data_IF_289700170698
#
_entry.id   IF_289700170698
#
_cell.length_a   1.000
_cell.length_b   1.000
_cell.length_c   1.000
_cell.angle_alpha   90.00
_cell.angle_beta   90.00
_cell.angle_gamma   90.00
#
_symmetry.space_group_name_H-M   'P 1'
#
loop_
_entity.id
_entity.type
_entity.pdbx_description
1 polymer ?
#
# COMPACT_ATOMS: atom_id res chain seq x y z
N UNK A 1 -23.68 -19.09 -23.45
CA UNK A 1 -22.93 -18.05 -24.40
C UNK A 1 -22.70 -16.50 -24.28
N UNK A 2 -21.22 -16.08 -24.21
CA UNK A 2 -20.75 -14.84 -24.08
C UNK A 2 -21.24 -14.17 -25.26
N UNK A 3 -22.53 -13.03 -25.04
CA UNK A 3 -22.79 -12.30 -26.45
C UNK A 3 -21.67 -11.29 -26.42
N UNK A 4 -21.56 -10.71 -27.98
CA UNK A 4 -21.08 -9.60 -28.22
C UNK A 4 -21.06 -8.54 -27.46
N UNK A 5 -20.38 -7.41 -26.91
CA UNK A 5 -20.82 -6.35 -25.83
C UNK A 5 -20.98 -5.56 -26.93
N UNK A 6 -21.94 -5.40 -27.66
CA UNK A 6 -22.04 -4.44 -28.85
C UNK A 6 -22.34 -2.47 -28.17
N UNK A 7 -22.91 -2.67 -26.77
CA UNK A 7 -22.74 -1.33 -25.98
C UNK A 7 -21.27 -0.80 -25.79
N UNK A 8 -20.47 -1.44 -25.63
CA UNK A 8 -18.97 -1.20 -25.55
C UNK A 8 -18.39 -0.85 -26.91
N UNK A 9 -18.88 -1.79 -27.77
CA UNK A 9 -18.74 -1.18 -29.21
C UNK A 9 -18.79 -0.28 -29.72
N UNK A 10 -20.24 0.53 -29.28
CA UNK A 10 -20.89 1.53 -29.64
C UNK A 10 -20.17 3.02 -29.54
N UNK A 11 -20.28 2.70 -27.38
CA UNK A 11 -19.06 3.92 -27.24
C UNK A 11 -18.09 4.19 -26.96
N UNK A 12 -17.08 2.61 -28.01
CA UNK A 12 -15.89 3.01 -28.76
C UNK A 12 -15.73 3.44 -30.09
N UNK A 13 -16.38 3.27 -30.29
CA UNK A 13 -16.51 3.79 -32.62
C UNK A 13 -15.99 5.34 -32.11
N UNK A 14 -15.57 5.77 -33.51
CA UNK A 14 -15.47 7.30 -33.84
C UNK A 14 -16.79 7.87 -34.18
N UNK A 15 -17.62 7.71 -34.43
CA UNK A 15 -18.72 8.14 -34.64
C UNK A 15 -19.52 8.66 -33.67
N UNK A 16 -19.18 8.47 -32.52
CA UNK A 16 -20.18 8.85 -31.38
C UNK A 16 -18.96 9.31 -30.14
N UNK A 17 -17.89 9.72 -30.53
CA UNK A 17 -16.50 9.57 -29.60
C UNK A 17 -16.29 11.52 -29.25
N UNK A 18 -16.64 12.29 -28.40
CA UNK A 18 -15.58 13.06 -27.59
C UNK A 18 -14.35 12.70 -28.02
N UNK A 19 -13.47 13.74 -27.93
CA UNK A 19 -12.03 13.75 -28.22
C UNK A 19 -11.64 12.67 -26.75
N UNK A 20 -12.04 13.16 -25.97
CA UNK A 20 -11.81 12.93 -24.11
C UNK A 20 -12.81 11.96 -23.82
N UNK A 21 -12.39 11.17 -22.56
CA UNK A 21 -13.18 10.36 -22.04
C UNK A 21 -12.83 10.31 -20.75
N UNK A 22 -13.95 10.73 -20.05
CA UNK A 22 -14.34 11.04 -18.55
C UNK A 22 -13.25 9.62 -17.64
N UNK A 23 -12.26 9.58 -16.97
CA UNK A 23 -12.13 8.23 -16.45
C UNK A 23 -12.39 8.58 -14.69
N UNK A 24 -13.25 7.55 -14.40
CA UNK A 24 -14.08 7.37 -13.29
C UNK A 24 -13.96 5.85 -12.85
N UNK A 25 -12.16 5.49 -13.24
CA UNK A 25 -11.73 4.14 -12.95
C UNK A 25 -10.83 4.45 -11.64
N UNK A 26 -10.15 5.15 -12.21
CA UNK A 26 -8.03 5.22 -11.14
C UNK A 26 -8.58 5.92 -9.92
N UNK A 27 -8.62 5.41 -8.68
CA UNK A 27 -7.99 5.61 -7.53
C UNK A 27 -6.60 6.35 -7.20
N UNK A 28 -6.56 7.19 -6.96
CA UNK A 28 -5.08 7.36 -5.90
C UNK A 28 -4.89 6.49 -4.50
N UNK A 29 -3.31 6.40 -4.27
CA UNK A 29 -3.03 5.33 -2.99
C UNK A 29 -2.13 6.87 -2.92
N UNK A 30 -2.14 7.56 -1.44
CA UNK A 30 -1.68 8.50 -0.77
C UNK A 30 -0.16 7.64 -0.12
N UNK A 31 -0.30 6.47 0.35
CA UNK A 31 0.85 5.88 0.54
C UNK A 31 1.62 5.47 -0.41
N UNK A 32 1.19 4.71 -1.82
CA UNK A 32 2.45 4.25 -2.70
C UNK A 32 2.82 5.51 -3.26
N UNK A 33 1.96 6.73 -3.59
CA UNK A 33 2.86 7.99 -3.39
C UNK A 33 3.68 8.85 -3.06
N UNK A 34 3.59 8.90 -1.69
CA UNK A 34 4.49 9.18 -0.69
C UNK A 34 6.08 8.17 -0.91
N UNK A 35 5.60 6.86 -0.27
CA UNK A 35 6.71 5.67 -1.13
C UNK A 35 7.70 5.96 -2.17
N UNK A 36 7.12 6.16 -3.60
CA UNK A 36 7.13 6.25 -4.60
C UNK A 36 8.16 7.82 -4.15
N UNK A 37 7.79 8.75 -3.83
CA UNK A 37 8.72 10.32 -3.60
C UNK A 37 9.75 10.30 -3.08
N UNK A 38 9.66 9.18 -1.68
CA UNK A 38 10.88 8.89 -0.88
C UNK A 38 11.92 7.80 -1.12
N UNK A 39 11.91 7.47 -2.70
CA UNK A 39 12.74 6.36 -3.34
C UNK A 39 12.77 4.99 -2.69
N UNK A 40 11.12 4.66 -1.52
CA UNK A 40 10.90 3.37 -0.89
C UNK A 40 10.01 2.25 -1.85
N UNK A 41 10.23 2.62 -3.23
CA UNK A 41 10.15 1.25 -4.53
C UNK A 41 11.31 0.79 -4.55
N UNK A 42 11.56 -0.51 -3.84
CA UNK A 42 12.91 -1.20 -4.29
C UNK A 42 12.31 -2.36 -5.08
N UNK A 43 12.39 -2.21 -6.54
CA UNK A 43 12.30 -3.73 -6.90
C UNK A 43 13.04 -4.87 -6.67
N UNK A 44 12.36 -6.00 -6.62
CA UNK A 44 13.16 -7.35 -5.83
C UNK A 44 13.56 -7.96 -7.22
N UNK A 45 14.31 -8.81 -7.83
CA UNK A 45 15.02 -9.46 -8.80
C UNK A 45 14.12 -11.29 -8.90
N UNK A 46 13.76 -11.40 -7.80
CA UNK A 46 13.47 -12.67 -7.50
C UNK A 46 13.65 -13.25 -6.26
N UNK A 47 14.12 -14.51 -6.08
CA UNK A 47 13.98 -15.22 -4.52
C UNK A 47 12.83 -16.37 -4.64
N UNK A 48 13.47 -16.98 -3.24
CA UNK A 48 12.00 -17.56 -2.79
C UNK A 48 11.01 -16.94 -1.98
N UNK A 49 11.72 -15.85 -1.39
CA UNK A 49 11.11 -14.88 -0.87
C UNK A 49 11.60 -13.61 -0.57
N UNK A 50 11.01 -12.32 0.01
CA UNK A 50 11.72 -10.76 -0.29
C UNK A 50 11.89 -10.74 1.17
N UNK A 51 13.57 -10.90 1.13
CA UNK A 51 13.89 -11.21 2.36
C UNK A 51 13.99 -9.36 2.79
N UNK A 52 13.89 -8.84 3.76
CA UNK A 52 14.54 -7.42 4.60
C UNK A 52 15.45 -7.93 5.71
N UNK A 53 16.52 -7.20 5.90
CA UNK A 53 17.25 -7.01 6.86
C UNK A 53 16.88 -6.26 7.72
N UNK A 54 17.56 -6.93 9.09
CA UNK A 54 16.75 -6.19 10.07
C UNK A 54 18.19 -6.23 11.21
N UNK A 55 18.47 -5.10 11.72
CA UNK A 55 18.91 -5.02 13.02
C UNK A 55 18.05 -4.72 14.06
N UNK A 56 18.44 -5.49 15.43
CA UNK A 56 17.44 -5.81 16.19
C UNK A 56 17.75 -5.57 17.78
N UNK A 57 19.10 -5.89 18.17
CA UNK A 57 19.87 -5.74 19.27
C UNK A 57 21.07 -4.62 19.28
N UNK A 58 21.42 -4.02 20.50
CA UNK A 58 22.70 -3.50 20.80
C UNK A 58 23.33 -4.98 21.01
N UNK A 59 24.59 -4.31 20.88
CA UNK A 59 25.80 -5.43 21.21
C UNK A 59 26.18 -5.19 22.72
N UNK A 60 25.71 -6.28 23.44
CA UNK A 60 25.90 -6.78 24.61
C UNK A 60 27.18 -6.88 25.44
N UNK A 61 28.22 -6.37 24.62
CA UNK A 61 29.66 -7.21 25.17
C UNK A 61 29.52 -5.33 25.81
N UNK A 62 29.20 -4.24 25.80
CA UNK A 62 29.14 -2.61 26.12
C UNK A 62 30.02 -3.00 27.10
N UNK A 63 30.98 -1.88 27.78
CA UNK A 63 30.87 -1.99 29.55
C UNK A 63 32.32 -0.79 29.35
N UNK A 64 31.85 0.03 30.36
CA UNK A 64 32.79 1.00 30.86
C UNK A 64 34.06 -0.12 31.70
N UNK A 65 35.46 0.29 31.12
CA UNK A 65 36.50 -0.71 32.18
C UNK A 65 37.62 0.37 32.69
N UNK A 66 38.06 -0.26 33.45
CA UNK A 66 39.73 0.48 34.16
C UNK A 66 40.80 -0.76 34.08
N UNK A 67 42.06 -0.21 33.69
CA UNK A 67 43.08 -0.86 32.96
C UNK A 67 42.97 -2.13 32.96
N UNK A 68 43.26 -3.10 33.89
CA UNK A 68 43.82 -4.61 33.60
C UNK A 68 42.23 -5.25 33.66
N UNK A 69 41.07 -5.13 33.72
CA UNK A 69 39.64 -5.56 33.74
C UNK A 69 39.48 -6.48 31.95
N UNK A 70 38.96 -7.77 32.57
CA UNK A 70 38.86 -8.42 30.87
C UNK A 70 37.41 -7.97 30.24
N UNK A 71 37.90 -8.06 28.78
CA UNK A 71 36.56 -7.94 27.93
C UNK A 71 35.85 -8.83 27.77
N UNK A 72 34.44 -8.88 27.78
CA UNK A 72 33.68 -10.01 27.08
C UNK A 72 33.60 -10.44 25.78
N UNK A 73 34.27 -11.34 24.96
CA UNK A 73 34.76 -11.34 23.68
C UNK A 73 33.13 -12.56 23.08
N UNK A 74 32.07 -12.59 23.79
CA UNK A 74 31.12 -13.84 23.49
C UNK A 74 30.42 -13.00 22.27
N UNK A 75 29.96 -13.54 20.94
CA UNK A 75 29.14 -12.64 19.58
C UNK A 75 27.92 -13.08 20.59
N UNK A 76 27.00 -12.16 19.94
CA UNK A 76 26.25 -11.55 20.22
C UNK A 76 25.25 -11.30 18.99
N UNK A 77 24.43 -11.90 19.02
CA UNK A 77 22.97 -12.09 18.19
C UNK A 77 22.65 -10.77 17.48
N UNK A 78 22.81 -10.04 16.82
CA UNK A 78 21.78 -8.66 16.75
C UNK A 78 21.36 -8.49 15.09
N UNK A 79 21.58 -8.84 14.23
CA UNK A 79 20.64 -8.85 12.73
C UNK A 79 19.53 -10.39 12.85
N UNK A 80 19.06 -10.34 11.99
CA UNK A 80 18.01 -10.96 11.95
C UNK A 80 17.45 -10.49 10.37
N UNK A 81 16.40 -11.57 9.83
CA UNK A 81 15.60 -10.95 8.47
C UNK A 81 14.24 -11.53 8.73
N UNK A 82 13.69 -10.31 8.03
CA UNK A 82 12.16 -10.79 7.64
C UNK A 82 11.72 -11.12 6.48
N UNK A 83 10.81 -12.42 6.25
CA UNK A 83 10.52 -12.94 5.30
C UNK A 83 9.73 -12.79 4.54
N UNK A 84 9.09 -12.30 3.45
CA UNK A 84 7.49 -11.81 2.72
C UNK A 84 7.74 -12.56 1.33
N UNK A 85 6.83 -13.69 1.85
CA UNK A 85 6.22 -14.57 0.83
C UNK A 85 5.75 -13.51 -0.55
N UNK A 86 5.94 -13.49 -1.80
CA UNK A 86 5.57 -13.08 -3.23
C UNK A 86 3.96 -13.37 -3.05
N UNK A 87 3.34 -12.05 -3.34
CA UNK A 87 2.17 -11.94 -3.99
C UNK A 87 1.65 -11.62 -5.38
N UNK A 88 1.00 -12.43 -6.01
CA UNK A 88 0.57 -11.87 -7.85
C UNK A 88 -0.85 -11.74 -7.46
N UNK A 89 -1.06 -11.08 -8.65
CA UNK A 89 -2.50 -10.93 -9.15
C UNK A 89 -2.45 -10.52 -10.14
N UNK A 90 -3.62 -11.02 -11.55
CA UNK A 90 -4.01 -10.85 -12.53
C UNK A 90 -5.38 -10.42 -12.69
N UNK A 91 -5.13 -9.56 -14.00
CA UNK A 91 -6.29 -9.16 -14.61
C UNK A 91 -6.49 -9.84 -15.87
N UNK A 92 -7.62 -10.31 -16.70
CA UNK A 92 -7.41 -11.33 -18.26
C UNK A 92 -7.92 -10.20 -19.10
N UNK A 93 -7.89 -9.60 -19.89
CA UNK A 93 -8.54 -9.23 -20.97
C UNK A 93 -8.82 -10.40 -22.24
N UNK A 94 -9.90 -10.12 -22.66
CA UNK A 94 -10.39 -11.16 -23.43
C UNK A 94 -11.26 -10.22 -24.79
N UNK A 95 -10.81 -10.55 -25.88
CA UNK A 95 -11.77 -10.61 -27.16
C UNK A 95 -12.20 -11.63 -28.00
N UNK A 96 -13.27 -11.56 -28.76
CA UNK A 96 -13.38 -12.56 -30.01
C UNK A 96 -13.22 -12.23 -31.12
N UNK A 97 -12.46 -13.03 -31.75
CA UNK A 97 -12.25 -13.20 -33.34
C UNK A 97 -13.15 -12.19 -34.43
N UNK A 98 -14.52 -12.36 -34.00
CA UNK A 98 -15.59 -11.54 -34.47
C UNK A 98 -15.71 -9.96 -34.07
N UNK A 99 -15.20 -9.53 -32.78
CA UNK A 99 -14.87 -8.35 -32.50
C UNK A 99 -13.44 -7.80 -32.85
N UNK A 100 -12.62 -8.50 -33.38
CA UNK A 100 -11.08 -7.98 -33.56
C UNK A 100 -11.22 -7.59 -35.11
N UNK A 101 -11.74 -9.42 -35.60
CA UNK A 101 -11.33 -8.89 -37.16
C UNK A 101 -12.37 -8.35 -37.98
N UNK A 102 -13.96 -8.89 -37.40
CA UNK A 102 -15.17 -7.61 -38.51
C UNK A 102 -15.34 -6.83 -37.91
N UNK A 103 -15.84 -6.75 -36.53
CA UNK A 103 -16.42 -5.34 -36.48
C UNK A 103 -15.27 -4.04 -36.04
N UNK A 104 -14.60 -4.60 -35.74
CA UNK A 104 -13.43 -2.98 -35.92
C UNK A 104 -12.69 -2.82 -37.25
N UNK A 105 -12.78 -3.54 -37.96
CA UNK A 105 -12.20 -3.18 -39.42
C UNK A 105 -13.23 -2.54 -40.05
N UNK A 106 -12.91 -1.47 -41.20
CA UNK A 106 -13.29 -0.41 -41.83
C UNK A 106 -13.21 0.72 -41.51
N UNK A 107 -14.30 1.48 -42.65
CA UNK A 107 -13.94 3.22 -42.26
C UNK A 107 -15.10 3.68 -40.65
N UNK A 108 -15.63 2.61 -40.02
CA UNK A 108 -16.17 2.72 -38.81
C UNK A 108 -15.66 2.11 -37.85
N UNK A 109 -14.16 2.11 -38.15
CA UNK A 109 -13.13 0.94 -37.16
C UNK A 109 -13.11 2.16 -35.87
N UNK A 110 -13.23 0.71 -35.17
CA UNK A 110 -12.75 1.13 -33.61
C UNK A 110 -11.58 1.18 -33.41
N UNK A 111 -11.21 2.44 -32.91
CA UNK A 111 -9.80 2.74 -32.38
C UNK A 111 -9.36 1.73 -31.04
N UNK A 112 -8.41 0.60 -31.40
CA UNK A 112 -7.76 0.29 -30.62
C UNK A 112 -8.62 -0.06 -29.17
N UNK A 113 -9.76 -1.42 -29.43
CA UNK A 113 -10.93 -1.36 -28.25
C UNK A 113 -9.78 -2.53 -27.60
N UNK A 114 -9.47 -3.55 -28.47
CA UNK A 114 -7.58 -4.00 -27.19
C UNK A 114 -7.13 -2.97 -26.01
N UNK A 115 -6.54 -1.77 -26.80
CA UNK A 115 -5.68 -1.00 -26.27
C UNK A 115 -6.22 -0.33 -25.31
N UNK A 116 -7.73 0.26 -25.40
CA UNK A 116 -8.77 0.46 -24.15
C UNK A 116 -9.05 -0.19 -23.04
N UNK A 117 -9.02 -1.51 -23.05
CA UNK A 117 -9.47 -2.87 -22.66
C UNK A 117 -7.86 -2.94 -21.44
N UNK A 118 -6.54 -3.05 -21.92
CA UNK A 118 -5.73 -3.12 -21.77
C UNK A 118 -5.60 -1.97 -20.67
N UNK A 119 -5.83 -1.17 -20.92
CA UNK A 119 -5.34 0.45 -20.47
C UNK A 119 -6.48 0.54 -19.04
N UNK A 120 -7.52 -0.08 -19.62
CA UNK A 120 -9.03 -0.12 -18.56
C UNK A 120 -8.36 -1.35 -17.11
N UNK A 121 -7.84 -2.46 -17.81
CA UNK A 121 -7.09 -3.43 -16.92
C UNK A 121 -6.14 -3.29 -15.83
N UNK A 122 -5.35 -2.22 -16.72
CA UNK A 122 -4.17 -1.74 -15.79
C UNK A 122 -4.47 -0.63 -14.46
N UNK A 123 -5.56 0.22 -15.14
CA UNK A 123 -6.32 1.09 -13.67
C UNK A 123 -6.96 0.19 -12.91
N UNK A 124 -7.63 -1.19 -13.45
CA UNK A 124 -8.44 -1.82 -12.57
C UNK A 124 -7.06 -2.56 -11.55
N UNK A 125 -6.19 -3.09 -12.15
CA UNK A 125 -5.17 -3.77 -11.22
C UNK A 125 -4.46 -2.81 -10.36
N UNK A 126 -4.40 -1.26 -10.61
CA UNK A 126 -3.73 -0.45 -9.52
C UNK A 126 -4.81 -0.42 -8.63
N UNK A 127 -6.00 -0.30 -8.88
CA UNK A 127 -7.34 0.12 -7.67
C UNK A 127 -7.34 -1.36 -6.60
N UNK A 128 -7.37 -2.16 -7.10
CA UNK A 128 -7.13 -3.48 -6.68
C UNK A 128 -5.86 -3.75 -5.57
N UNK A 129 -4.56 -3.56 -6.42
CA UNK A 129 -3.23 -3.09 -5.97
C UNK A 129 -3.41 -1.85 -4.79
N UNK A 130 -3.90 -1.02 -4.11
CA UNK A 130 -4.22 0.37 -3.84
C UNK A 130 -4.82 -0.74 -2.59
N UNK A 131 -5.99 -1.06 -2.71
CA UNK A 131 -7.10 -1.90 -1.40
C UNK A 131 -5.89 -2.62 -1.08
N UNK A 132 -5.00 -3.23 -1.69
CA UNK A 132 -4.47 -4.66 -1.27
C UNK A 132 -3.05 -3.90 -0.18
N UNK A 133 -2.76 -2.88 -0.23
CA UNK A 133 -1.91 -2.10 0.56
C UNK A 133 -1.99 -2.14 2.04
N UNK A 134 -3.69 -1.87 1.71
CA UNK A 134 -4.21 -1.33 3.16
C UNK A 134 -4.93 -2.37 3.80
N UNK A 135 -4.50 -4.06 3.52
CA UNK A 135 -5.60 -5.00 3.66
C UNK A 135 -5.05 -5.65 4.98
N UNK A 136 -5.03 -6.64 5.16
CA UNK A 136 -4.77 -7.72 6.15
C UNK A 136 -4.41 -8.96 5.83
N UNK A 137 -4.01 -9.14 4.78
CA UNK A 137 -3.64 -10.10 3.85
C UNK A 137 -4.18 -11.25 3.58
N UNK A 138 -5.44 -11.68 4.53
CA UNK A 138 -6.13 -13.15 4.52
C UNK A 138 -7.15 -13.19 3.55
N UNK A 139 -7.32 -11.92 2.38
CA UNK A 139 -8.35 -12.00 1.32
C UNK A 139 -7.47 -13.52 0.75
N UNK A 140 -8.72 -13.66 -0.66
CA UNK A 140 -8.17 -14.59 -1.48
C UNK A 140 -7.70 -15.91 -1.14
N UNK A 141 -8.08 -16.19 0.46
CA UNK A 141 -7.33 -17.73 0.98
C UNK A 141 -5.72 -17.23 1.03
N UNK A 142 -5.60 -16.12 1.80
CA UNK A 142 -4.02 -15.66 1.93
C UNK A 142 -3.11 -15.11 0.60
N UNK A 143 -3.66 -14.66 -0.46
CA UNK A 143 -3.15 -14.67 -2.07
C UNK A 143 -2.69 -13.48 -1.80
N UNK A 144 -3.49 -12.19 -0.67
CA UNK A 144 -3.84 -11.50 -0.90
C UNK A 144 -2.76 -10.66 -0.93
N UNK A 145 -2.16 -9.08 -1.04
CA UNK A 145 -1.10 -8.20 -0.51
C UNK A 145 -0.84 -8.59 0.90
N UNK A 146 0.35 -8.55 1.86
CA UNK A 146 0.15 -8.61 3.01
C UNK A 146 0.23 -6.72 3.40
N UNK A 147 -1.12 -6.05 3.77
CA UNK A 147 -0.80 -4.79 4.05
C UNK A 147 -0.58 -3.81 5.18
N UNK A 148 -0.76 -2.93 4.38
CA UNK A 148 -0.63 -2.30 6.21
C UNK A 148 -1.43 -3.02 7.72
N UNK A 149 -2.78 -3.28 7.59
CA UNK A 149 -3.31 -3.89 8.62
C UNK A 149 -2.62 -4.91 9.19
N UNK A 150 -1.90 -5.74 8.54
CA UNK A 150 -1.48 -7.05 8.98
C UNK A 150 0.31 -6.62 9.41
N UNK A 151 0.73 -5.68 9.21
CA UNK A 151 1.89 -5.60 9.08
C UNK A 151 1.77 -4.27 10.48
N UNK A 152 0.58 -3.63 10.87
CA UNK A 152 0.63 -2.50 11.67
C UNK A 152 -0.82 -2.72 12.32
N UNK A 153 -0.81 -3.54 13.00
CA UNK A 153 -2.26 -4.78 13.42
C UNK A 153 -2.41 -3.87 14.98
N UNK A 154 -3.79 -3.66 15.32
CA UNK A 154 -4.76 -3.23 16.16
C UNK A 154 -4.46 -3.92 17.47
N UNK A 155 -3.91 -5.60 17.50
CA UNK A 155 -3.05 -6.19 18.74
C UNK A 155 -1.95 -6.72 18.34
N UNK A 156 -0.97 -5.63 18.37
CA UNK A 156 0.48 -6.10 18.81
C UNK A 156 1.21 -7.14 19.13
N UNK A 157 0.67 -7.78 19.97
CA UNK A 157 1.27 -8.55 20.83
C UNK A 157 1.06 -10.20 20.21
N UNK A 158 0.12 -10.47 19.27
CA UNK A 158 0.06 -11.60 18.73
C UNK A 158 -0.06 -11.87 17.15
N UNK A 159 0.05 -13.03 16.55
CA UNK A 159 0.07 -12.88 14.71
C UNK A 159 2.09 -13.39 14.98
N UNK A 160 1.90 -13.44 13.51
CA UNK A 160 3.33 -13.87 12.61
C UNK A 160 3.36 -13.01 11.55
N UNK A 161 4.36 -11.71 11.31
CA UNK A 161 4.77 -11.13 10.25
C UNK A 161 6.11 -11.11 9.66
N UNK A 162 6.29 -11.11 8.26
CA UNK A 162 7.60 -11.27 7.64
C UNK A 162 8.71 -12.82 8.69
N UNK A 163 7.93 -13.84 8.93
CA UNK A 163 8.55 -14.72 9.51
C UNK A 163 8.26 -14.75 11.36
N UNK A 164 8.55 -13.37 11.82
CA UNK A 164 8.57 -13.56 13.01
C UNK A 164 7.56 -13.21 14.18
N UNK A 165 7.27 -13.84 14.58
CA UNK A 165 6.84 -13.93 15.86
C UNK A 165 6.25 -12.72 16.89
N UNK A 166 5.29 -11.80 16.71
CA UNK A 166 5.51 -10.91 18.11
C UNK A 166 5.16 -11.12 19.42
N UNK A 167 4.36 -12.39 19.33
CA UNK A 167 4.59 -12.84 21.03
C UNK A 167 6.19 -13.09 21.66
N UNK A 168 6.52 -13.64 20.43
CA UNK A 168 7.96 -13.69 21.18
C UNK A 168 9.24 -12.65 21.10
N UNK A 169 9.31 -11.72 20.64
CA UNK A 169 9.89 -10.10 19.72
C UNK A 169 9.62 -9.02 20.14
N UNK A 170 9.84 -8.46 21.04
CA UNK A 170 8.76 -7.19 21.51
C UNK A 170 9.41 -5.96 20.19
N UNK A 171 10.45 -6.44 19.79
CA UNK A 171 10.90 -5.43 19.06
C UNK A 171 10.12 -5.05 17.44
N UNK A 172 9.09 -6.17 16.99
CA UNK A 172 8.71 -6.01 16.23
C UNK A 172 7.38 -5.84 16.23
N UNK A 173 6.80 -5.38 17.72
CA UNK A 173 5.24 -4.80 17.68
C UNK A 173 5.74 -3.34 17.15
N UNK A 174 4.38 -3.05 17.05
CA UNK A 174 4.22 -1.50 16.60
C UNK A 174 2.99 -1.08 17.29
N UNK A 175 3.34 0.27 17.79
CA UNK A 175 2.87 1.30 18.45
C UNK A 175 1.45 0.86 18.43
N UNK A 176 0.42 1.06 19.35
CA UNK A 176 -1.09 1.49 19.33
C UNK A 176 -1.78 2.43 20.52
N UNK A 177 -3.08 3.16 19.86
CA UNK A 177 -3.21 4.00 20.76
C UNK A 177 -4.95 3.94 20.71
N UNK A 178 -5.69 2.84 21.55
CA UNK A 178 -6.80 2.99 21.71
C UNK A 178 -7.30 3.68 22.46
N UNK A 179 -9.07 4.06 22.42
CA UNK A 179 -9.97 4.91 23.31
C UNK A 179 -11.40 4.40 22.87
N UNK A 180 -12.13 4.12 23.57
CA UNK A 180 -13.89 4.18 23.28
C UNK A 180 -14.33 5.18 22.82
N UNK A 181 -14.89 5.43 22.00
CA UNK A 181 -15.28 6.75 21.19
C UNK A 181 -14.84 7.81 20.78
N UNK A 182 -13.52 7.86 20.12
CA UNK A 182 -12.90 8.82 20.23
C UNK A 182 -13.56 9.85 19.09
N UNK A 183 -13.48 11.34 19.52
CA UNK A 183 -13.58 12.47 18.92
C UNK A 183 -12.71 13.55 18.97
N UNK A 184 -13.39 14.46 17.97
CA UNK A 184 -12.15 15.84 18.02
C UNK A 184 -12.06 16.00 19.02
N UNK A 185 -12.72 16.07 20.40
CA UNK A 185 -11.52 16.31 21.75
C UNK A 185 -10.35 15.57 21.95
N UNK A 186 -10.77 14.40 21.71
CA UNK A 186 -9.93 13.29 22.32
C UNK A 186 -8.90 13.17 21.49
N UNK A 187 -9.16 12.99 19.97
CA UNK A 187 -8.18 12.58 19.26
C UNK A 187 -6.71 13.47 19.11
N UNK A 188 -6.40 14.85 19.32
CA UNK A 188 -5.07 15.49 19.32
C UNK A 188 -4.26 14.71 20.45
N UNK A 189 -5.10 14.33 21.25
CA UNK A 189 -4.10 13.90 22.78
C UNK A 189 -3.47 12.85 21.94
N UNK A 190 -4.74 11.93 21.45
CA UNK A 190 -4.26 10.45 21.20
C UNK A 190 -3.05 10.57 20.27
N UNK A 191 -3.14 11.51 19.17
CA UNK A 191 -2.74 11.48 17.86
C UNK A 191 -0.99 12.51 18.46
N UNK A 192 -0.93 12.81 19.94
CA UNK A 192 0.53 13.54 20.09
C UNK A 192 1.09 12.36 20.88
N UNK A 193 0.21 11.70 21.38
CA UNK A 193 1.17 10.24 22.58
C UNK A 193 1.32 9.33 21.43
N UNK A 194 0.71 8.66 20.02
CA UNK A 194 1.24 8.06 19.17
C UNK A 194 2.70 8.38 17.99
N UNK A 195 2.35 9.94 18.01
CA UNK A 195 3.70 10.64 17.28
C UNK A 195 4.52 10.35 18.13
N UNK A 196 4.64 10.60 19.79
CA UNK A 196 5.58 10.40 20.43
C UNK A 196 6.37 9.15 20.42
N UNK A 197 5.57 8.42 20.85
CA UNK A 197 5.73 6.64 21.15
C UNK A 197 6.41 6.32 20.14
N UNK A 198 6.04 6.58 18.41
CA UNK A 198 6.76 6.19 17.35
C UNK A 198 8.20 6.90 16.96
N UNK A 199 8.32 7.75 17.95
CA UNK A 199 9.97 8.39 17.71
C UNK A 199 10.66 7.98 18.16
N UNK A 200 11.99 8.12 17.53
CA UNK A 200 13.31 7.80 18.10
C UNK A 200 14.42 8.63 17.68
N UNK A 201 14.55 9.99 18.47
CA UNK A 201 15.55 10.73 18.10
C UNK A 201 15.41 11.30 17.05
N UNK A 202 15.96 11.37 15.59
CA UNK A 202 15.56 12.38 14.60
C UNK A 202 14.04 11.76 13.54
N UNK A 203 13.80 10.38 14.08
CA UNK A 203 13.16 9.51 13.38
C UNK A 203 12.04 9.73 14.03
N UNK A 204 11.06 10.02 13.01
CA UNK A 204 9.43 10.92 13.10
C UNK A 204 8.17 10.30 12.43
N UNK A 205 7.61 10.06 12.69
CA UNK A 205 6.64 9.19 11.51
C UNK A 205 6.14 10.35 10.64
N UNK A 206 6.30 10.45 8.98
CA UNK A 206 6.37 11.22 8.04
C UNK A 206 5.08 11.27 7.65
N UNK A 207 3.96 10.56 7.84
CA UNK A 207 2.52 10.40 7.02
C UNK A 207 1.63 10.13 7.91
N UNK A 208 0.48 10.34 7.94
CA UNK A 208 -0.59 9.58 8.78
C UNK A 208 -1.41 9.55 7.61
N UNK A 209 -2.02 8.81 7.71
CA UNK A 209 -3.10 8.37 6.72
C UNK A 209 -4.27 8.06 7.82
N UNK A 210 -6.01 8.41 7.29
CA UNK A 210 -6.56 8.71 8.32
C UNK A 210 -7.85 8.00 6.67
N UNK A 211 -8.86 7.14 7.99
CA UNK A 211 -10.34 7.13 7.36
C UNK A 211 -11.50 8.35 7.82
N UNK A 212 -12.38 8.50 7.20
CA UNK A 212 -13.14 9.78 6.87
C UNK A 212 -13.42 10.18 8.01
N UNK A 213 -13.39 9.40 8.90
CA UNK A 213 -14.21 9.92 10.64
C UNK A 213 -13.17 10.34 11.23
N UNK A 214 -12.16 9.63 11.18
CA UNK A 214 -10.81 10.25 12.24
C UNK A 214 -10.23 11.62 11.29
N UNK A 215 -10.68 11.47 9.81
CA UNK A 215 -9.81 12.71 9.29
C UNK A 215 -11.09 13.77 9.67
N UNK A 216 -12.20 13.64 9.52
CA UNK A 216 -13.11 14.76 9.90
C UNK A 216 -12.80 15.14 11.65
N UNK A 217 -12.73 14.09 12.40
CA UNK A 217 -12.27 14.56 13.80
C UNK A 217 -11.33 14.81 14.23
N UNK A 218 -10.09 14.87 13.22
CA UNK A 218 -9.05 15.76 13.55
C UNK A 218 -9.00 17.37 12.42
N UNK A 219 -9.62 17.34 11.78
CA UNK A 219 -10.44 18.43 10.51
C UNK A 219 -11.21 19.10 11.64
N UNK A 220 -12.29 18.42 12.91
CA UNK A 220 -13.40 19.54 13.82
C UNK A 220 -12.29 19.93 14.99
N UNK A 221 -11.21 19.27 15.25
CA UNK A 221 -10.22 19.51 16.49
C UNK A 221 -9.35 20.48 15.85
N UNK A 222 -9.42 20.97 14.98
CA UNK A 222 -8.04 22.40 14.43
C UNK A 222 -8.98 23.57 14.34
N UNK A 223 -8.71 24.65 15.16
CA UNK A 223 -8.91 25.66 14.95
C UNK A 223 -9.43 26.64 13.54
N UNK A 224 -9.57 27.55 12.94
CA UNK A 224 -9.81 27.97 12.13
C UNK A 224 -8.53 28.74 11.71
N UNK A 225 -7.71 29.53 12.45
CA UNK A 225 -6.32 29.72 12.58
C UNK A 225 -5.45 28.77 12.42
N UNK A 226 -5.48 27.93 13.12
CA UNK A 226 -4.76 26.45 13.03
C UNK A 226 -5.04 25.24 11.99
N UNK A 227 -5.89 25.68 10.77
CA UNK A 227 -5.99 25.02 9.47
C UNK A 227 -4.79 25.25 8.42
N UNK A 228 -3.39 24.90 9.25
CA UNK A 228 -2.50 25.19 8.24
C UNK A 228 -2.50 23.87 6.75
N UNK A 229 -2.94 24.40 5.60
CA UNK A 229 -2.78 23.66 4.81
C UNK A 229 -1.25 23.78 3.96
N UNK A 230 -0.41 23.06 4.09
CA UNK A 230 0.68 23.17 3.59
C UNK A 230 0.53 23.04 1.76
N UNK A 231 1.06 24.31 1.56
CA UNK A 231 0.72 24.74 0.15
C UNK A 231 1.75 23.97 -0.66
N UNK A 232 2.86 23.89 -0.22
CA UNK A 232 4.25 22.70 -1.43
C UNK A 232 3.66 21.80 -1.45
N UNK A 233 2.15 20.75 -1.46
CA UNK A 233 1.94 19.77 -1.28
C UNK A 233 0.94 19.30 -2.51
N UNK A 234 0.81 20.25 -3.45
CA UNK A 234 -0.13 19.94 -4.66
C UNK A 234 0.63 18.37 -5.09
N UNK A 235 1.76 17.83 -4.53
CA UNK A 235 1.94 16.50 -5.06
C UNK A 235 0.93 15.36 -5.19
N UNK A 236 0.13 15.56 -6.03
CA UNK A 236 -1.05 14.69 -6.54
C UNK A 236 -2.74 15.09 -6.26
N UNK A 237 -2.87 16.49 -5.80
CA UNK A 237 -3.65 16.80 -5.90
C UNK A 237 -4.83 16.88 -4.52
N UNK A 238 -3.82 16.36 -3.58
CA UNK A 238 -4.47 15.86 -2.24
C UNK A 238 -4.43 16.62 -1.10
N UNK A 239 -5.46 17.14 -0.69
CA UNK A 239 -5.53 18.20 0.52
C UNK A 239 -4.80 17.49 1.57
N UNK A 240 -4.19 17.92 1.93
CA UNK A 240 -3.17 17.75 3.46
C UNK A 240 -3.59 18.71 4.76
N UNK A 241 -3.53 18.15 6.07
CA UNK A 241 -3.12 18.68 6.80
C UNK A 241 -1.86 18.79 7.60
N UNK A 242 -1.36 19.37 8.59
CA UNK A 242 -0.12 19.36 8.46
C UNK A 242 -0.35 18.63 10.50
N UNK A 243 0.29 17.87 10.98
CA UNK A 243 0.47 17.50 12.55
C UNK A 243 1.64 17.31 12.90
N UNK A 244 2.62 18.49 13.53
CA UNK A 244 3.81 18.32 13.76
C UNK A 244 4.38 18.29 12.69
N UNK A 245 5.58 17.16 12.71
CA UNK A 245 6.18 16.95 10.89
C UNK A 245 5.80 15.92 9.99
N UNK A 246 4.77 15.95 10.50
CA UNK A 246 3.83 14.56 9.52
C UNK A 246 2.55 15.38 8.54
N UNK A 247 2.74 14.49 7.56
CA UNK A 247 1.09 15.14 6.46
C UNK A 247 -0.13 14.35 6.93
N UNK A 248 -1.05 14.66 7.36
CA UNK A 248 -2.38 14.18 7.66
C UNK A 248 -3.16 13.68 6.15
N UNK A 249 -3.41 12.67 5.59
CA UNK A 249 -3.99 12.58 3.99
C UNK A 249 -5.34 11.71 4.82
N UNK A 250 -6.52 12.24 3.79
CA UNK A 250 -7.45 10.99 3.88
C UNK A 250 -7.11 10.13 2.84
N UNK A 251 -7.38 8.86 2.48
CA UNK A 251 -7.04 8.01 1.82
C UNK A 251 -8.47 6.69 1.89
N UNK A 252 -9.79 6.95 1.90
CA UNK A 252 -10.66 6.34 2.57
C UNK A 252 -11.34 5.70 1.42
N UNK A 253 -11.03 5.85 0.56
CA UNK A 253 -11.28 5.14 -1.30
C UNK A 253 -10.61 3.83 -1.90
N UNK A 254 -9.20 4.07 -0.86
CA UNK A 254 -8.34 2.70 -1.05
C UNK A 254 -8.40 1.70 -0.24
N UNK A 255 -9.50 1.39 0.22
CA UNK A 255 -9.71 0.34 1.62
C UNK A 255 -8.88 0.22 2.77
N UNK A 256 -8.46 1.26 3.25
CA UNK A 256 -8.56 1.75 4.65
C UNK A 256 -9.58 1.00 5.53
N UNK A 257 -9.02 0.26 7.06
CA UNK A 257 -10.02 0.34 8.07
C UNK A 257 -11.14 1.25 8.54
N UNK A 258 -12.06 1.28 8.59
CA UNK A 258 -13.06 2.24 9.24
C UNK A 258 -12.68 2.73 10.77
N UNK A 259 -12.76 3.68 10.87
CA UNK A 259 -12.38 4.85 12.46
C UNK A 259 -10.86 4.20 12.58
N UNK A 260 -10.22 4.25 11.73
CA UNK A 260 -8.40 3.72 11.74
C UNK A 260 -7.77 4.82 11.34
N UNK A 261 -6.95 4.98 11.98
CA UNK A 261 -6.14 6.40 11.72
C UNK A 261 -4.15 5.71 12.03
N UNK A 262 -3.30 5.64 10.54
CA UNK A 262 -2.37 4.99 10.81
C UNK A 262 -0.67 6.05 10.74
N UNK A 263 0.02 6.00 11.55
CA UNK A 263 1.38 6.41 11.70
C UNK A 263 2.39 6.16 11.44
N UNK A 264 2.47 6.54 10.37
CA UNK A 264 4.09 6.09 9.32
C UNK A 264 5.05 6.75 9.04
N UNK A 265 6.40 5.96 9.78
CA UNK A 265 7.67 6.11 9.62
C UNK A 265 7.91 5.63 8.12
N UNK A 266 7.94 6.14 6.81
CA UNK A 266 7.85 5.57 5.21
C UNK A 266 9.46 5.20 5.45
N UNK A 267 10.36 5.58 5.92
CA UNK A 267 11.86 4.91 5.60
C UNK A 267 12.11 3.94 6.02
N UNK A 268 11.19 2.87 6.93
CA UNK A 268 10.94 1.59 7.46
C UNK A 268 9.84 0.89 6.59
N UNK A 269 9.29 1.50 5.35
CA UNK A 269 8.39 0.55 5.07
C UNK A 269 9.04 1.08 2.97
N UNK A 270 8.46 -0.14 2.91
CA UNK A 270 8.82 -0.65 1.33
C UNK A 270 8.19 -1.36 0.54
N UNK A 271 8.14 -0.23 -1.03
CA UNK A 271 6.96 -1.32 -1.48
C UNK A 271 8.08 -2.44 -2.82
N UNK A 272 7.74 -3.54 -2.54
CA UNK A 272 8.90 -4.13 -3.54
C UNK A 272 8.28 -5.17 -4.59
N UNK A 273 7.74 -4.41 -5.99
CA UNK A 273 7.24 -4.96 -6.77
C UNK A 273 8.54 -5.51 -7.85
N UNK A 274 8.09 -7.03 -8.35
CA UNK A 274 9.11 -7.56 -8.63
C UNK A 274 9.44 -6.82 -10.60
N UNK A 275 10.89 -7.40 -10.24
CA UNK A 275 11.77 -6.72 -12.10
C UNK A 275 10.88 -6.38 -13.26
N UNK A 276 10.15 -7.89 -13.17
CA UNK A 276 9.79 -8.12 -14.61
C UNK A 276 8.62 -8.52 -14.66
N UNK A 277 7.73 -8.48 -13.35
CA UNK A 277 6.33 -8.69 -13.20
C UNK A 277 5.29 -7.67 -12.92
N UNK A 278 5.67 -6.17 -13.14
CA UNK A 278 4.80 -5.17 -12.31
C UNK A 278 4.08 -4.58 -13.53
N UNK A 279 2.99 -4.98 -13.59
CA UNK A 279 1.48 -4.39 -13.32
C UNK A 279 1.90 -4.61 -15.70
N UNK A 280 2.68 -5.74 -16.07
CA UNK A 280 2.88 -5.72 -17.52
C UNK A 280 2.09 -6.88 -18.49
N UNK A 281 1.27 -6.43 -19.31
CA UNK A 281 0.77 -7.36 -20.17
C UNK A 281 1.69 -8.15 -20.57
N UNK A 282 1.27 -9.40 -20.79
CA UNK A 282 1.91 -10.56 -21.49
C UNK A 282 1.33 -10.74 -22.63
N UNK A 283 1.65 -11.85 -23.41
CA UNK A 283 1.56 -11.67 -24.87
C UNK A 283 0.55 -12.37 -24.91
N UNK A 284 -0.16 -12.34 -26.36
CA UNK A 284 -1.41 -12.59 -26.33
C UNK A 284 -1.63 -14.11 -26.31
N UNK A 285 -2.66 -14.75 -26.10
CA UNK A 285 -3.08 -16.08 -26.18
C UNK A 285 -4.40 -16.54 -26.24
N UNK A 286 -3.96 -17.26 -27.71
CA UNK A 286 -5.10 -17.89 -28.12
C UNK A 286 -6.12 -19.50 -27.53
N UNK A 287 -7.45 -18.67 -27.26
CA UNK A 287 -8.15 -20.09 -26.48
C UNK A 287 -8.55 -21.45 -27.66
N UNK A 288 -7.83 -22.49 -27.05
CA UNK A 288 -7.75 -23.77 -27.49
C UNK A 288 -9.58 -24.40 -27.74
N UNK A 289 -10.53 -23.79 -27.82
CA UNK A 289 -11.96 -24.02 -27.68
C UNK A 289 -12.66 -23.26 -27.90
N UNK A 290 -12.34 -21.86 -28.14
CA UNK A 290 -13.32 -20.79 -28.67
C UNK A 290 -12.17 -19.88 -29.43
N UNK A 291 -12.97 -19.49 -30.30
CA UNK A 291 -12.53 -17.78 -31.76
C UNK A 291 -12.32 -16.71 -30.36
N UNK A 292 -11.74 -16.86 -29.56
CA UNK A 292 -11.15 -15.67 -28.75
C UNK A 292 -9.63 -15.78 -28.01
N UNK A 293 -8.97 -14.54 -28.05
CA UNK A 293 -7.80 -14.42 -27.36
C UNK A 293 -7.78 -13.85 -26.01
N UNK A 294 -7.17 -13.85 -25.42
CA UNK A 294 -6.37 -13.16 -24.00
C UNK A 294 -5.27 -12.89 -24.09
N UNK A 295 -5.68 -11.51 -23.38
CA UNK A 295 -4.35 -10.86 -22.90
C UNK A 295 -4.29 -10.92 -21.21
N UNK A 296 -3.49 -11.57 -20.72
CA UNK A 296 -3.01 -11.79 -18.68
C UNK A 296 -2.57 -10.27 -18.82
N UNK A 297 -2.78 -9.06 -17.85
CA UNK A 297 -1.76 -8.09 -17.22
C UNK A 297 -2.06 -8.63 -15.56
N UNK A 298 -0.32 -8.95 -15.18
CA UNK A 298 0.43 -9.50 -14.05
C UNK A 298 0.85 -8.53 -13.32
N UNK A 299 1.02 -8.84 -12.04
CA UNK A 299 1.32 -8.13 -10.91
C UNK A 299 2.10 -9.34 -10.15
N UNK A 300 3.66 -9.10 -9.49
CA UNK A 300 4.16 -9.60 -8.10
C UNK A 300 5.33 -8.96 -7.65
N UNK A 301 4.37 -9.24 -6.34
CA UNK A 301 5.59 -8.21 -5.50
C UNK A 301 4.40 -8.21 -3.76
N UNK A 302 5.18 -7.42 -2.70
CA UNK A 302 4.43 -7.37 -1.59
C UNK A 302 5.15 -6.05 -0.91
N UNK A 303 4.22 -5.19 -0.20
CA UNK A 303 4.69 -4.27 0.98
C UNK A 303 5.35 -4.96 1.90
N UNK A 304 6.87 -4.53 2.41
CA UNK A 304 7.54 -4.82 3.22
C UNK A 304 7.92 -3.73 4.65
N UNK A 305 8.03 -4.28 6.11
CA UNK A 305 8.57 -3.34 7.05
C UNK A 305 9.86 -3.80 7.46
N UNK A 306 11.10 -2.54 7.41
CA UNK A 306 12.31 -3.16 8.11
C UNK A 306 12.19 -3.09 9.74
N UNK A 307 10.77 -1.85 10.65
CA UNK A 307 10.93 -1.30 11.85
C UNK A 307 9.67 -0.91 12.50
N UNK A 308 8.55 -2.18 12.95
CA UNK A 308 7.25 -1.85 13.08
C UNK A 308 7.40 -1.26 14.16
N UNK A 309 8.30 -0.83 15.61
CA UNK A 309 8.18 0.03 16.29
C UNK A 309 8.16 1.40 16.30
N UNK A 310 8.39 1.66 14.99
CA UNK A 310 8.05 2.89 14.54
C UNK A 310 6.75 3.63 13.72
N UNK A 311 6.08 2.36 13.45
CA UNK A 311 4.82 2.25 13.04
C UNK A 311 3.84 2.80 13.90
N UNK A 312 2.82 3.25 13.57
CA UNK A 312 1.77 3.10 14.91
C UNK A 312 0.04 3.21 13.75
N UNK A 313 -1.06 2.48 15.10
CA UNK A 313 -2.30 2.65 14.62
C UNK A 313 -2.97 3.79 15.80
N UNK A 314 -3.84 4.31 15.44
CA UNK A 314 -5.51 4.77 16.51
C UNK A 314 -6.34 4.18 16.19
N UNK A 315 -7.39 3.32 16.36
CA UNK A 315 -8.50 2.96 16.21
C UNK A 315 -9.17 2.96 17.52
N UNK A 316 -10.74 3.33 17.20
CA UNK A 316 -11.54 2.83 18.02
C UNK A 316 -11.89 1.75 18.61
N UNK A 317 -11.81 1.40 20.05
CA UNK A 317 -11.35 0.24 20.88
C UNK A 317 -13.57 0.44 21.36
N UNK A 318 -14.22 0.06 20.28
CA UNK A 318 -15.49 -0.30 20.91
C UNK A 318 -15.67 -1.06 22.04
#
# INVERSE_FOLDING_TARGET
MATVNLTELVATTLRNRSKDYADNVSKGNALLTKLSSSGNVKSASGGRTIVQELEYAENATFKYYSGYETFDIAPTDVFDAAEYNWKQAAVVVSASGLEVNVMTTGKEATLNLLEKRISNSMKTMRNNVSIGIYSDGTGSSSKQITGLQAQIADDPTSGTVGGINRANWSFWRNQIGSAANISSTTLPGLMKAMWLACQRGPDVAKLIVADSIRFTDYWDSLTTIQRITREDKGMMGWETLAFLSAEVVYDGDSGLPAEHMYFLNTDYLFWRPHTSVNMVPLDRRDSLNQDAFLVPVVFAGNLTMSNAARQGVIFDSA
#
